data_IF_542409463174
#
_entry.id   IF_542409463174
#
_cell.length_a   1.000
_cell.length_b   1.000
_cell.length_c   1.000
_cell.angle_alpha   90.00
_cell.angle_beta   90.00
_cell.angle_gamma   90.00
#
_symmetry.space_group_name_H-M   'P 1'
#
loop_
_entity.id
_entity.type
_entity.pdbx_description
1 polymer ?
#
# COMPACT_ATOMS: atom_id res chain seq x y z
N UNK A 1 -4.40 -18.41 -7.15
CA UNK A 1 -3.66 -17.84 -5.98
C UNK A 1 -4.24 -16.62 -6.20
N UNK A 2 -4.84 -15.86 -4.88
CA UNK A 2 -4.87 -14.56 -4.89
C UNK A 2 -3.70 -14.13 -4.44
N UNK A 3 -2.85 -13.19 -5.11
CA UNK A 3 -1.52 -12.42 -4.74
C UNK A 3 -1.61 -11.19 -4.67
N UNK A 4 -1.67 -10.12 -3.98
CA UNK A 4 -1.75 -8.36 -3.41
C UNK A 4 -0.73 -7.75 -4.26
N UNK A 5 -0.77 -7.66 -5.47
CA UNK A 5 0.08 -6.95 -6.61
C UNK A 5 0.77 -5.36 -5.66
N UNK A 6 0.03 -4.90 -5.01
CA UNK A 6 0.55 -3.81 -4.27
C UNK A 6 1.17 -4.43 -3.47
N UNK A 7 1.41 -4.82 -2.28
CA UNK A 7 2.44 -5.56 -1.69
C UNK A 7 3.45 -5.65 -1.85
N UNK A 8 2.96 -6.92 -3.05
CA UNK A 8 4.22 -7.51 -3.73
C UNK A 8 5.33 -6.43 -5.02
N UNK A 9 4.62 -5.08 -5.24
CA UNK A 9 5.20 -4.69 -5.82
C UNK A 9 6.40 -3.13 -4.83
N UNK A 10 5.59 -3.20 -3.40
CA UNK A 10 6.27 -2.73 -2.96
C UNK A 10 7.58 -3.07 -2.26
N UNK A 11 7.15 -4.76 -1.89
CA UNK A 11 7.98 -5.95 -1.37
C UNK A 11 9.29 -5.69 -2.13
N UNK A 12 9.02 -5.71 -3.64
CA UNK A 12 10.12 -5.55 -4.66
C UNK A 12 10.76 -4.70 -4.86
N UNK A 13 9.82 -3.69 -4.68
CA UNK A 13 10.55 -1.95 -5.12
C UNK A 13 11.59 -1.62 -3.85
N UNK A 14 11.69 -2.08 -2.36
CA UNK A 14 11.72 -1.93 -1.32
C UNK A 14 13.47 -3.15 -1.21
N UNK A 15 13.50 -3.89 -2.03
CA UNK A 15 14.28 -4.95 -2.39
C UNK A 15 15.11 -4.32 -3.38
N UNK A 16 15.10 -2.90 -4.17
CA UNK A 16 15.70 -2.02 -5.01
C UNK A 16 16.05 -2.56 -6.39
N UNK A 17 14.78 -3.75 -6.30
CA UNK A 17 14.13 -4.14 -7.87
C UNK A 17 14.10 -3.31 -8.73
N UNK A 18 14.14 -3.56 -10.41
CA UNK A 18 13.35 -2.68 -11.38
C UNK A 18 12.08 -2.93 -11.51
N UNK A 19 11.31 -2.83 -10.89
CA UNK A 19 9.83 -3.27 -11.08
C UNK A 19 8.94 -1.97 -11.70
N UNK A 20 8.15 -2.23 -12.43
CA UNK A 20 7.47 -1.35 -13.43
C UNK A 20 5.92 -1.84 -13.08
N UNK A 21 5.31 -3.20 -13.16
CA UNK A 21 4.31 -3.21 -12.23
C UNK A 21 4.28 -4.80 -11.80
N UNK A 22 2.78 -5.11 -11.21
CA UNK A 22 2.82 -6.58 -11.15
C UNK A 22 1.36 -6.94 -10.84
N UNK A 23 0.63 -7.74 -12.21
CA UNK A 23 -0.39 -8.19 -12.43
C UNK A 23 -0.83 -9.05 -11.35
N UNK A 24 -2.35 -8.98 -11.24
CA UNK A 24 -3.18 -9.82 -10.48
C UNK A 24 -3.34 -11.06 -10.14
N UNK A 25 -2.66 -11.90 -11.07
CA UNK A 25 -1.86 -13.11 -11.21
C UNK A 25 -0.98 -13.10 -10.93
N UNK A 26 0.36 -12.48 -10.18
CA UNK A 26 1.20 -12.67 -9.41
C UNK A 26 2.73 -12.61 -10.10
N UNK A 27 2.08 -11.82 -11.83
CA UNK A 27 3.23 -11.80 -12.73
C UNK A 27 3.90 -10.39 -12.38
N UNK A 28 5.05 -10.20 -12.38
CA UNK A 28 5.85 -8.98 -12.24
C UNK A 28 6.51 -8.19 -13.54
N UNK A 29 6.27 -7.32 -13.58
CA UNK A 29 6.95 -6.38 -14.57
C UNK A 29 8.10 -5.93 -14.55
N UNK A 30 8.92 -6.00 -14.94
CA UNK A 30 10.32 -5.72 -14.63
C UNK A 30 10.54 -4.59 -15.89
N UNK A 31 11.46 -3.14 -15.57
CA UNK A 31 11.70 -2.22 -16.32
C UNK A 31 12.60 -2.80 -17.08
N UNK A 32 13.85 -3.62 -17.06
CA UNK A 32 14.66 -3.94 -17.38
C UNK A 32 14.83 -5.63 -16.98
N UNK A 33 15.70 -6.13 -18.09
CA UNK A 33 15.94 -7.24 -17.70
C UNK A 33 16.82 -7.75 -16.36
N UNK A 34 16.47 -8.15 -15.58
CA UNK A 34 17.18 -8.61 -14.32
C UNK A 34 18.43 -9.17 -14.18
N UNK A 35 19.72 -8.90 -13.54
CA UNK A 35 20.59 -9.63 -13.52
C UNK A 35 20.31 -11.01 -12.54
N UNK A 36 21.33 -12.18 -12.59
CA UNK A 36 20.89 -13.44 -12.23
C UNK A 36 20.49 -13.11 -10.61
N UNK A 37 21.82 -12.19 -9.41
CA UNK A 37 21.17 -11.66 -8.48
C UNK A 37 20.01 -11.07 -7.63
N UNK A 38 19.61 -10.29 -9.28
CA UNK A 38 18.11 -9.94 -9.19
C UNK A 38 17.00 -10.63 -9.15
N UNK A 39 17.21 -11.41 -9.94
CA UNK A 39 16.06 -12.90 -10.43
C UNK A 39 15.96 -13.25 -9.08
N UNK A 40 17.32 -14.14 -8.38
CA UNK A 40 17.59 -14.72 -7.54
C UNK A 40 16.56 -14.10 -5.93
N UNK A 41 16.77 -12.90 -5.69
CA UNK A 41 15.90 -11.84 -4.68
C UNK A 41 14.58 -11.83 -5.00
N UNK A 42 14.43 -11.83 -5.98
CA UNK A 42 12.81 -11.26 -6.77
C UNK A 42 12.29 -12.61 -6.70
N UNK A 43 12.43 -13.86 -6.75
CA UNK A 43 12.46 -15.45 -6.68
C UNK A 43 11.93 -15.63 -5.26
N UNK A 44 12.66 -15.10 -4.77
CA UNK A 44 12.76 -15.14 -2.92
C UNK A 44 11.56 -14.74 -2.36
N UNK A 45 11.68 -13.18 -2.63
CA UNK A 45 10.64 -12.59 -2.38
C UNK A 45 9.42 -12.79 -2.72
N UNK A 46 9.10 -13.53 -3.62
CA UNK A 46 8.08 -14.14 -4.79
C UNK A 46 7.68 -15.08 -4.03
N UNK A 47 8.59 -15.87 -3.45
CA UNK A 47 8.11 -16.93 -2.33
C UNK A 47 7.78 -16.69 -1.31
N UNK A 48 8.63 -15.92 -0.38
CA UNK A 48 7.99 -15.80 0.47
C UNK A 48 7.05 -14.37 0.59
N UNK A 49 6.40 -14.25 -0.55
CA UNK A 49 5.18 -13.22 -0.64
C UNK A 49 3.70 -14.05 0.01
N UNK A 50 3.27 -13.54 1.09
CA UNK A 50 2.44 -13.74 1.48
C UNK A 50 1.52 -12.79 0.91
N UNK A 51 0.32 -13.53 0.23
CA UNK A 51 -1.11 -12.76 -0.14
C UNK A 51 -2.44 -11.92 0.72
N UNK A 52 -1.84 -12.30 1.91
CA UNK A 52 -2.39 -11.90 3.28
C UNK A 52 -2.68 -10.25 3.00
N UNK A 53 -3.63 -9.41 2.57
CA UNK A 53 -4.08 -8.00 2.87
C UNK A 53 -3.05 -7.69 4.02
N UNK A 54 -2.63 -6.27 3.56
CA UNK A 54 -1.44 -6.15 4.43
C UNK A 54 -2.41 -5.09 5.67
N UNK A 55 -1.34 -4.27 6.79
CA UNK A 55 -2.11 -3.90 7.63
C UNK A 55 -2.95 -2.64 7.27
N UNK A 56 -2.01 -2.16 6.01
CA UNK A 56 -2.46 -0.85 5.50
C UNK A 56 -3.86 -1.17 4.48
N UNK A 57 -3.90 -1.89 4.06
CA UNK A 57 -4.69 -2.89 3.34
C UNK A 57 -6.09 -2.53 4.19
N UNK A 58 -5.85 -3.29 4.88
CA UNK A 58 -7.18 -3.53 6.37
C UNK A 58 -7.38 -2.08 6.22
N UNK A 59 -6.72 -1.12 7.04
CA UNK A 59 -7.15 0.24 7.44
C UNK A 59 -7.24 1.27 6.24
N UNK A 60 -7.01 0.88 4.94
CA UNK A 60 -7.98 1.37 3.62
C UNK A 60 -9.08 0.91 3.37
N UNK A 61 -9.08 -0.62 3.76
CA UNK A 61 -10.57 -1.03 3.77
C UNK A 61 -12.02 -0.69 4.80
N UNK A 62 -11.51 -0.41 6.02
CA UNK A 62 -11.36 0.14 7.35
C UNK A 62 -12.10 1.50 7.10
N UNK A 63 -11.16 2.22 6.81
CA UNK A 63 -11.13 3.64 6.19
C UNK A 63 -12.63 3.85 4.91
N UNK A 64 -12.97 3.25 3.81
CA UNK A 64 -13.83 3.04 2.95
C UNK A 64 -15.18 2.79 3.40
N UNK A 65 -14.89 1.49 4.86
CA UNK A 65 -16.32 1.17 5.62
C UNK A 65 -16.55 2.37 6.15
N UNK A 66 -15.86 3.05 7.15
CA UNK A 66 -16.11 4.11 7.87
C UNK A 66 -16.60 5.18 6.92
N UNK A 67 -16.42 5.27 5.54
CA UNK A 67 -17.12 6.23 5.07
C UNK A 67 -16.43 7.32 4.86
N UNK A 68 -14.62 6.95 5.54
CA UNK A 68 -13.46 8.14 5.16
C UNK A 68 -12.89 8.36 3.81
N UNK A 69 -13.35 9.26 3.12
CA UNK A 69 -12.37 9.36 1.84
C UNK A 69 -11.60 10.44 1.98
N UNK A 70 -10.59 9.77 0.49
CA UNK A 70 -9.69 10.75 0.72
C UNK A 70 -9.25 11.79 0.76
N UNK A 71 -10.49 12.98 0.42
CA UNK A 71 -10.69 14.18 0.20
C UNK A 71 -10.51 14.82 1.76
N UNK A 72 -11.72 13.88 2.72
CA UNK A 72 -11.58 14.18 3.87
C UNK A 72 -10.06 14.15 4.89
N UNK A 73 -9.36 13.02 4.62
CA UNK A 73 -7.98 12.87 4.89
C UNK A 73 -7.44 13.92 4.91
N UNK A 74 -7.28 14.34 3.34
CA UNK A 74 -6.90 15.97 2.51
C UNK A 74 -7.41 17.04 3.17
N UNK A 75 -7.92 17.52 3.65
CA UNK A 75 -9.07 18.46 4.65
C UNK A 75 -8.33 18.58 6.07
N UNK A 76 -8.37 17.26 6.64
CA UNK A 76 -7.95 17.18 8.03
C UNK A 76 -6.61 17.54 7.82
N UNK A 77 -5.88 17.06 7.16
CA UNK A 77 -4.36 17.17 6.91
C UNK A 77 -4.42 18.59 6.78
N UNK A 78 -4.39 19.26 6.18
CA UNK A 78 -4.49 20.73 5.49
C UNK A 78 -5.29 21.71 6.37
N UNK A 79 -6.09 21.32 6.97
CA UNK A 79 -6.44 21.92 8.44
C UNK A 79 -5.79 21.84 9.53
N UNK A 80 -5.08 20.63 9.74
CA UNK A 80 -4.18 20.90 10.83
C UNK A 80 -2.86 21.47 10.32
N UNK A 81 -2.07 21.53 9.39
CA UNK A 81 -0.68 21.73 9.05
C UNK A 81 -0.97 23.85 8.70
N UNK A 82 -2.28 23.94 7.73
CA UNK A 82 -1.95 24.79 7.72
C UNK A 82 -2.60 26.22 8.92
N UNK A 83 -4.23 25.30 9.20
CA UNK A 83 -4.91 26.20 10.65
C UNK A 83 -4.66 25.98 11.92
N UNK A 84 -4.27 24.81 11.84
CA UNK A 84 -3.53 24.24 13.39
C UNK A 84 -4.49 23.32 14.10
N UNK A 85 -5.80 23.39 13.58
CA UNK A 85 -7.02 22.84 14.18
C UNK A 85 -6.86 21.32 13.88
N UNK A 86 -7.41 20.65 15.19
CA UNK A 86 -7.14 19.12 15.05
C UNK A 86 -8.57 18.73 15.00
N UNK A 87 -9.71 19.51 14.63
CA UNK A 87 -11.17 18.84 15.05
C UNK A 87 -11.37 17.66 14.05
N UNK A 88 -10.87 17.96 12.69
CA UNK A 88 -11.24 17.55 11.21
C UNK A 88 -10.35 15.87 11.65
N UNK A 89 -9.17 15.70 12.07
CA UNK A 89 -8.16 14.58 12.48
C UNK A 89 -9.00 14.08 13.38
N UNK A 90 -9.76 14.66 14.42
CA UNK A 90 -10.31 14.06 15.82
C UNK A 90 -12.14 13.28 15.06
N UNK A 91 -12.62 13.70 14.78
CA UNK A 91 -13.40 13.40 13.47
C UNK A 91 -13.30 12.52 13.09
N UNK A 92 -12.42 12.25 11.95
CA UNK A 92 -11.39 11.06 11.01
C UNK A 92 -11.64 9.72 12.51
N UNK A 93 -10.82 9.93 13.43
CA UNK A 93 -10.17 8.99 14.28
C UNK A 93 -11.48 8.10 15.55
N UNK A 94 -12.38 9.08 15.54
CA UNK A 94 -13.77 8.90 15.71
C UNK A 94 -14.38 8.04 15.25
N UNK A 95 -14.55 7.97 13.48
CA UNK A 95 -15.30 7.68 12.83
C UNK A 95 -14.81 6.08 12.39
N UNK A 96 -13.29 6.05 12.61
CA UNK A 96 -12.50 4.88 12.77
C UNK A 96 -12.41 3.83 14.03
N UNK A 97 -12.84 4.57 15.08
CA UNK A 97 -13.32 3.93 16.04
C UNK A 97 -14.78 3.27 16.42
N UNK A 98 -15.78 3.88 15.60
CA UNK A 98 -17.19 3.21 15.98
C UNK A 98 -17.31 1.86 14.63
#
# INVERSE_FOLDING_TARGET
>A
MKVNPLKLHRDLGDAGLPVTSVDETGRVIYLRALSADEARKAEEIIAAHDPSPDERQRTLEQDRQAGICDRDLLDALWNWVVGGSRESVDDILARRAG
#
